data_IF_443730425105
#
_entry.id   IF_443730425105
#
_cell.length_a   1.000
_cell.length_b   1.000
_cell.length_c   1.000
_cell.angle_alpha   90.00
_cell.angle_beta   90.00
_cell.angle_gamma   90.00
#
_symmetry.space_group_name_H-M   'P 1'
#
loop_
_entity.id
_entity.type
_entity.pdbx_description
1 polymer ?
#
# COMPACT_ATOMS: atom_id res chain seq x y z
N UNK A 1 -13.51 10.29 6.21
CA UNK A 1 -13.04 10.66 4.93
C UNK A 1 -14.52 10.97 4.34
N UNK A 2 -13.89 11.87 3.47
CA UNK A 2 -14.97 12.65 2.14
C UNK A 2 -15.04 11.55 1.39
N UNK A 3 -16.66 11.21 0.58
CA UNK A 3 -17.54 10.40 -0.20
C UNK A 3 -16.39 10.30 -1.33
N UNK A 4 -16.17 11.31 -2.00
CA UNK A 4 -15.40 11.23 -3.09
C UNK A 4 -13.93 10.82 -2.98
N UNK A 5 -13.65 10.99 -1.88
CA UNK A 5 -11.91 10.06 -1.03
C UNK A 5 -12.13 9.03 -1.03
N UNK A 6 -13.44 8.89 -0.38
CA UNK A 6 -13.58 7.43 -0.21
C UNK A 6 -14.03 6.26 -2.00
N UNK A 7 -14.78 6.71 -3.05
CA UNK A 7 -14.76 6.14 -3.99
C UNK A 7 -13.92 5.94 -4.58
N UNK A 8 -12.51 7.33 -4.96
CA UNK A 8 -11.44 7.01 -5.35
C UNK A 8 -10.43 5.91 -4.77
N UNK A 9 -10.46 5.72 -3.28
CA UNK A 9 -9.40 4.92 -3.06
C UNK A 9 -10.25 3.48 -3.38
N UNK A 10 -11.29 3.11 -3.11
CA UNK A 10 -12.60 2.26 -3.54
C UNK A 10 -11.94 1.59 -4.93
N UNK A 11 -12.14 2.25 -6.37
CA UNK A 11 -11.53 2.09 -7.51
C UNK A 11 -10.88 1.85 -7.65
N UNK A 12 -9.79 2.87 -7.20
CA UNK A 12 -8.28 2.75 -7.59
C UNK A 12 -7.87 1.47 -6.86
N UNK A 13 -8.06 1.04 -5.79
CA UNK A 13 -7.90 -0.25 -5.08
C UNK A 13 -8.17 -2.00 -5.50
N UNK A 14 -9.55 -1.45 -6.24
CA UNK A 14 -10.27 -1.96 -7.35
C UNK A 14 -9.72 -2.85 -8.72
N UNK A 15 -9.02 -1.64 -8.77
CA UNK A 15 -8.47 -2.20 -10.35
C UNK A 15 -6.62 -2.74 -9.84
N UNK A 16 -6.13 -1.97 -8.53
CA UNK A 16 -4.77 -2.58 -8.12
C UNK A 16 -5.00 -4.23 -7.90
N UNK A 17 -5.97 -4.32 -6.70
CA UNK A 17 -6.21 -5.49 -6.44
C UNK A 17 -6.48 -6.63 -8.11
N UNK A 18 -7.30 -7.00 -8.91
CA UNK A 18 -7.75 -7.55 -10.32
C UNK A 18 -6.38 -7.67 -11.11
N UNK A 19 -5.93 -6.43 -11.41
CA UNK A 19 -4.94 -6.99 -11.95
C UNK A 19 -4.01 -7.19 -11.37
N UNK A 20 -2.97 -6.75 -10.26
CA UNK A 20 -2.49 -7.01 -9.58
C UNK A 20 -2.25 -8.85 -9.66
N UNK A 21 -3.81 -9.40 -9.28
CA UNK A 21 -4.46 -10.69 -8.68
C UNK A 21 -4.08 -11.93 -10.33
N UNK A 22 -4.42 -10.72 -11.44
CA UNK A 22 -4.01 -11.40 -12.68
C UNK A 22 -2.91 -11.37 -13.15
N UNK A 23 -1.89 -10.17 -12.90
CA UNK A 23 -0.57 -10.55 -12.99
C UNK A 23 0.63 -11.53 -12.63
N UNK A 24 -0.22 -11.64 -11.13
CA UNK A 24 0.30 -12.62 -10.53
C UNK A 24 0.09 -14.16 -11.11
N UNK A 25 -1.37 -14.81 -11.49
CA UNK A 25 -1.64 -15.86 -11.89
C UNK A 25 -0.63 -15.88 -13.65
N UNK A 26 -0.76 -14.86 -14.57
CA UNK A 26 -0.24 -14.84 -15.67
C UNK A 26 1.37 -14.56 -15.71
N UNK A 27 2.37 -13.87 -14.33
CA UNK A 27 3.40 -13.53 -14.42
C UNK A 27 3.95 -12.45 -15.69
N UNK A 28 4.66 -13.24 -16.71
CA UNK A 28 5.27 -11.88 -17.61
C UNK A 28 4.51 -12.49 -18.97
N UNK A 29 3.27 -13.59 -18.85
CA UNK A 29 2.77 -13.62 -19.99
C UNK A 29 1.76 -12.54 -20.45
N UNK A 30 1.48 -11.91 -19.41
CA UNK A 30 0.66 -10.67 -19.31
C UNK A 30 1.30 -9.16 -20.22
N UNK A 31 2.54 -9.43 -20.31
CA UNK A 31 3.14 -8.10 -20.58
C UNK A 31 3.93 -8.58 -22.05
N UNK A 32 4.31 -9.94 -22.09
CA UNK A 32 4.53 -10.08 -23.52
C UNK A 32 3.27 -10.50 -24.24
N UNK A 33 3.46 -9.97 -25.44
CA UNK A 33 2.66 -10.22 -26.86
C UNK A 33 2.19 -12.05 -27.33
N UNK A 34 1.16 -12.32 -27.81
CA UNK A 34 0.40 -13.34 -28.37
C UNK A 34 1.30 -14.59 -27.50
N UNK A 35 0.38 -15.75 -27.44
CA UNK A 35 0.94 -17.55 -27.94
C UNK A 35 1.41 -17.46 -29.04
N UNK A 36 2.19 -17.97 -28.87
CA UNK A 36 2.78 -18.50 -30.63
C UNK A 36 4.56 -17.70 -31.25
N UNK A 37 4.52 -16.61 -30.11
CA UNK A 37 5.82 -16.00 -30.29
C UNK A 37 7.20 -16.63 -30.34
N UNK A 38 8.31 -16.76 -30.92
CA UNK A 38 9.00 -17.76 -30.61
C UNK A 38 9.99 -17.52 -29.36
N UNK A 39 9.62 -18.32 -28.71
CA UNK A 39 10.40 -18.35 -27.27
C UNK A 39 12.14 -18.66 -26.81
N UNK A 40 13.11 -17.69 -26.37
CA UNK A 40 13.68 -18.61 -25.57
C UNK A 40 13.57 -18.80 -24.54
N UNK A 41 13.04 -20.27 -24.60
CA UNK A 41 12.44 -20.64 -23.61
C UNK A 41 13.16 -21.21 -22.13
N UNK A 42 14.80 -21.15 -22.29
CA UNK A 42 15.44 -21.10 -21.47
C UNK A 42 16.55 -19.60 -21.63
N UNK A 43 15.58 -18.38 -21.61
CA UNK A 43 16.42 -17.44 -21.98
C UNK A 43 17.03 -17.20 -20.12
N UNK A 44 18.12 -16.80 -19.37
CA UNK A 44 18.81 -17.18 -18.01
C UNK A 44 17.77 -16.19 -17.26
N UNK A 45 17.82 -15.08 -18.13
CA UNK A 45 17.04 -13.84 -16.99
C UNK A 45 15.81 -13.95 -17.64
N UNK A 46 14.70 -14.58 -17.73
CA UNK A 46 13.38 -15.09 -17.57
C UNK A 46 12.45 -15.04 -16.32
N UNK A 47 13.41 -15.62 -15.51
CA UNK A 47 12.95 -16.43 -14.54
C UNK A 47 13.04 -15.18 -13.63
N UNK A 48 14.11 -14.08 -13.44
CA UNK A 48 14.59 -12.92 -12.83
C UNK A 48 13.21 -11.84 -13.31
N UNK A 49 12.69 -11.47 -14.47
CA UNK A 49 11.97 -10.94 -14.82
C UNK A 49 10.93 -11.16 -14.26
N UNK A 50 10.45 -12.61 -14.31
CA UNK A 50 8.94 -12.80 -14.16
C UNK A 50 8.87 -12.71 -12.47
N UNK A 51 9.88 -12.96 -11.97
CA UNK A 51 9.59 -13.02 -10.54
C UNK A 51 9.58 -11.71 -10.06
N UNK A 52 10.17 -10.06 -10.45
CA UNK A 52 10.29 -9.35 -10.01
C UNK A 52 8.62 -8.68 -10.83
N UNK A 53 7.92 -9.11 -11.70
CA UNK A 53 6.38 -8.78 -12.72
C UNK A 53 5.48 -9.80 -11.22
N UNK A 54 5.80 -10.53 -11.01
CA UNK A 54 4.94 -11.38 -10.00
C UNK A 54 4.79 -11.42 -8.55
N UNK A 55 6.27 -10.25 -8.10
CA UNK A 55 6.23 -9.95 -6.79
C UNK A 55 5.82 -8.20 -6.81
N UNK A 56 5.60 -7.39 -7.99
CA UNK A 56 4.92 -6.38 -8.19
C UNK A 56 3.16 -6.68 -8.20
N UNK A 57 3.12 -7.46 -8.95
CA UNK A 57 1.89 -7.92 -9.32
C UNK A 57 0.99 -8.28 -7.83
N UNK A 58 1.54 -9.43 -7.23
CA UNK A 58 1.24 -9.30 -5.29
C UNK A 58 1.09 -8.44 -4.71
N UNK A 59 1.96 -7.56 -4.80
CA UNK A 59 2.34 -5.98 -3.85
C UNK A 59 0.89 -5.41 -4.16
N UNK A 60 0.41 -5.12 -5.22
CA UNK A 60 -0.10 -4.90 -5.89
C UNK A 60 -1.93 -5.00 -5.73
N UNK A 61 -1.77 -6.06 -5.85
CA UNK A 61 -3.03 -7.02 -5.13
C UNK A 61 -3.77 -7.19 -3.88
N UNK A 62 -2.59 -7.31 -3.01
CA UNK A 62 -2.60 -6.93 -1.63
C UNK A 62 -2.88 -5.54 -0.94
N UNK A 63 -1.87 -4.64 -1.46
CA UNK A 63 -2.33 -3.07 -1.05
C UNK A 63 -3.88 -2.68 -2.02
N UNK A 64 -4.29 -3.02 -2.94
CA UNK A 64 -5.56 -2.84 -3.46
C UNK A 64 -6.15 -3.25 -2.71
N UNK A 65 -6.62 -4.47 -2.32
CA UNK A 65 -7.65 -5.30 -1.11
C UNK A 65 -7.66 -4.88 0.04
N UNK A 66 -6.48 -4.33 0.62
CA UNK A 66 -6.48 -3.44 1.94
C UNK A 66 -7.46 -1.71 1.75
N UNK A 67 -6.66 -1.17 0.20
CA UNK A 67 -7.77 -0.42 0.33
C UNK A 67 -9.20 -0.35 -0.30
N UNK A 68 -9.78 -1.38 -1.28
CA UNK A 68 -10.98 -1.78 -1.31
C UNK A 68 -11.41 -1.86 0.40
N UNK A 69 -10.83 -2.57 1.17
CA UNK A 69 -11.56 -2.38 2.80
C UNK A 69 -11.81 -1.16 3.70
N UNK A 70 -10.55 -0.50 3.19
CA UNK A 70 -10.46 0.63 4.13
C UNK A 70 -11.43 1.35 3.42
N UNK A 71 -11.70 1.73 2.37
CA UNK A 71 -12.37 2.38 2.07
C UNK A 71 -14.63 2.08 2.74
N UNK A 72 -14.44 1.07 2.99
CA UNK A 72 -15.03 0.53 3.44
C UNK A 72 -15.08 0.48 5.11
N UNK A 73 -14.51 0.45 5.96
CA UNK A 73 -14.53 0.23 7.34
C UNK A 73 -13.76 1.78 7.79
N UNK A 74 -12.84 2.75 7.04
CA UNK A 74 -12.25 3.86 8.20
C UNK A 74 -11.56 3.72 9.59
N UNK A 75 -11.14 2.29 9.27
CA UNK A 75 -10.71 1.87 10.75
C UNK A 75 -8.89 1.99 10.66
N UNK A 76 -8.16 2.96 11.37
CA UNK A 76 -6.37 3.16 11.70
C UNK A 76 -6.05 2.16 12.10
N UNK A 77 -6.22 1.35 13.17
CA UNK A 77 -5.91 0.45 13.96
C UNK A 77 -4.84 -0.79 13.34
N UNK A 78 -4.84 -0.90 11.64
CA UNK A 78 -5.09 -2.62 11.10
C UNK A 78 -3.83 -2.58 9.87
N UNK A 79 -3.29 -1.48 10.42
CA UNK A 79 -2.69 -1.29 8.58
C UNK A 79 -0.80 -2.06 8.13
N UNK A 80 -0.53 -2.51 9.49
CA UNK A 80 0.98 -3.05 9.89
C UNK A 80 0.53 -4.50 8.96
N UNK A 81 -0.45 -5.32 9.72
CA UNK A 81 -0.69 -6.44 9.30
C UNK A 81 -1.04 -6.69 7.91
N UNK A 82 -1.76 -5.33 7.34
CA UNK A 82 -1.52 -5.40 5.52
C UNK A 82 -0.75 -4.98 4.72
N UNK A 83 0.48 -4.80 5.49
CA UNK A 83 2.20 -4.64 5.16
C UNK A 83 2.69 -5.68 5.21
N UNK A 84 2.50 -6.23 6.07
CA UNK A 84 2.69 -7.86 6.27
C UNK A 84 1.97 -8.93 5.46
N UNK A 85 0.63 -8.80 5.14
CA UNK A 85 0.50 -9.50 4.07
C UNK A 85 0.93 -9.44 2.55
N UNK A 86 1.38 -8.05 2.43
CA UNK A 86 1.76 -7.91 0.76
C UNK A 86 3.01 -8.53 1.27
N UNK A 87 3.88 -8.07 2.21
CA UNK A 87 5.22 -8.89 1.56
C UNK A 87 5.33 -10.63 1.64
N UNK A 88 4.50 -11.27 2.50
CA UNK A 88 3.95 -12.85 2.08
C UNK A 88 3.50 -13.00 0.70
N UNK A 89 2.52 -12.05 0.12
CA UNK A 89 1.64 -12.99 -1.14
C UNK A 89 2.79 -12.40 -2.19
N UNK A 90 4.00 -11.59 -2.01
CA UNK A 90 4.93 -11.10 -3.27
C UNK A 90 5.81 -12.25 -2.98
N UNK A 91 6.45 -13.05 -1.71
CA UNK A 91 7.02 -13.53 -1.89
C UNK A 91 6.73 -15.01 -2.56
N UNK A 92 5.37 -15.54 -2.36
CA UNK A 92 4.44 -16.63 -2.90
C UNK A 92 4.54 -16.42 -4.10
N UNK A 93 4.53 -14.98 -5.26
CA UNK A 93 4.62 -14.20 -6.40
C UNK A 93 6.00 -14.99 -7.01
N UNK A 94 6.70 -14.39 -6.52
CA UNK A 94 8.71 -15.12 -6.72
C UNK A 94 8.13 -16.46 -7.01
N UNK A 95 7.80 -17.30 -5.50
CA UNK A 95 7.64 -19.14 -5.75
C UNK A 95 7.07 -19.53 -7.29
N UNK A 96 6.12 -18.99 -7.26
CA UNK A 96 5.57 -19.37 -8.30
C UNK A 96 6.46 -18.76 -9.27
N UNK A 97 7.34 -17.64 -9.41
CA UNK A 97 8.16 -17.80 -10.72
C UNK A 97 9.06 -18.85 -10.73
N UNK A 98 9.39 -19.44 -9.82
CA UNK A 98 10.68 -20.31 -9.60
C UNK A 98 10.05 -22.00 -10.18
N UNK A 99 8.80 -21.92 -10.00
CA UNK A 99 8.12 -23.34 -10.39
C UNK A 99 7.83 -23.15 -12.01
N UNK A 100 7.97 -21.62 -12.14
CA UNK A 100 7.05 -22.10 -13.65
C UNK A 100 8.37 -21.92 -14.94
N UNK A 101 9.52 -20.94 -14.27
CA UNK A 101 10.62 -20.75 -15.36
C UNK A 101 11.86 -20.65 -14.60
N UNK A 102 11.89 -21.98 -13.52
CA UNK A 102 13.33 -22.32 -13.02
C UNK A 102 13.99 -21.31 -11.76
N UNK A 103 15.20 -21.06 -11.42
CA UNK A 103 15.75 -20.61 -10.17
C UNK A 103 16.22 -19.34 -10.85
N UNK A 104 15.36 -18.04 -10.39
CA UNK A 104 16.15 -16.93 -10.94
C UNK A 104 17.53 -16.86 -10.48
N UNK A 105 18.29 -15.50 -10.67
CA UNK A 105 19.12 -14.87 -9.81
C UNK A 105 19.45 -15.00 -8.60
N UNK A 106 20.46 -14.91 -7.80
CA UNK A 106 20.64 -15.68 -6.46
C UNK A 106 20.31 -14.44 -5.66
N UNK A 107 20.23 -12.89 -5.92
CA UNK A 107 19.87 -12.11 -6.08
C UNK A 107 18.21 -11.83 -5.13
N UNK A 108 17.59 -12.55 -6.12
CA UNK A 108 16.04 -12.46 -5.96
C UNK A 108 15.56 -13.59 -5.05
N UNK A 109 16.51 -14.35 -4.80
CA UNK A 109 16.26 -15.38 -3.80
C UNK A 109 16.62 -14.76 -2.76
N UNK A 110 17.81 -13.88 -2.78
CA UNK A 110 17.96 -13.31 -0.88
C UNK A 110 16.60 -12.74 -0.86
N UNK A 111 16.12 -11.38 -1.77
CA UNK A 111 15.12 -10.61 -1.98
C UNK A 111 13.94 -11.35 -1.34
N UNK A 112 13.57 -12.66 -1.91
CA UNK A 112 11.91 -13.63 -1.44
C UNK A 112 12.48 -13.87 0.16
N UNK A 113 14.03 -14.45 0.66
CA UNK A 113 13.97 -14.85 1.87
C UNK A 113 13.59 -13.35 2.76
N UNK A 114 14.40 -12.10 2.09
CA UNK A 114 13.73 -10.91 2.80
C UNK A 114 12.38 -10.78 3.31
N UNK A 115 11.62 -10.72 1.93
CA UNK A 115 10.02 -10.64 1.98
C UNK A 115 9.42 -12.03 2.64
N UNK A 116 9.61 -12.63 3.19
CA UNK A 116 8.94 -13.46 4.15
C UNK A 116 9.39 -13.34 5.58
N UNK A 117 11.08 -12.96 5.91
CA UNK A 117 11.05 -12.24 6.80
C UNK A 117 10.54 -11.45 7.50
N UNK A 118 10.17 -10.05 6.64
CA UNK A 118 9.53 -8.95 6.88
C UNK A 118 7.77 -9.08 7.13
N UNK A 119 7.09 -10.17 5.92
CA UNK A 119 6.15 -10.32 6.19
C UNK A 119 5.71 -11.39 7.58
N UNK A 120 6.46 -12.29 7.71
CA UNK A 120 6.60 -12.96 8.79
C UNK A 120 6.65 -11.97 10.29
N UNK A 121 7.16 -11.04 10.22
CA UNK A 121 7.35 -10.52 11.28
C UNK A 121 6.61 -9.51 11.24
N UNK A 122 6.11 -8.81 10.50
CA UNK A 122 5.01 -7.70 10.69
C UNK A 122 3.39 -8.20 10.76
N UNK A 123 3.26 -9.38 9.94
CA UNK A 123 1.96 -10.26 10.19
C UNK A 123 2.17 -10.25 12.34
N UNK A 124 3.19 -11.18 12.43
CA UNK A 124 3.24 -11.73 14.10
C UNK A 124 2.47 -9.98 15.13
N UNK A 125 3.42 -8.99 14.57
CA UNK A 125 2.95 -7.64 15.38
C UNK A 125 2.31 -7.29 15.59
N UNK A 126 0.92 -7.53 14.85
CA UNK A 126 -0.41 -7.03 14.63
C UNK A 126 -1.39 -7.58 16.02
N UNK A 127 -0.33 -8.55 16.64
CA UNK A 127 -1.88 -9.16 17.72
C UNK A 127 -0.73 -8.11 19.31
N UNK A 128 -0.91 -6.50 19.34
CA UNK A 128 -1.36 -6.38 20.86
C UNK A 128 -0.56 -5.12 21.12
N UNK A 129 -0.09 -4.18 19.80
CA UNK A 129 0.34 -3.21 19.80
C UNK A 129 -0.83 -2.01 20.18
N UNK A 130 -1.92 -1.79 21.19
CA UNK A 130 -2.37 -1.00 21.58
C UNK A 130 -1.33 0.27 21.63
N UNK A 131 -1.01 1.34 20.54
CA UNK A 131 -0.49 2.54 19.87
C UNK A 131 -0.77 3.53 21.60
N UNK A 132 0.24 3.35 22.95
CA UNK A 132 -0.68 4.86 23.75
C UNK A 132 -0.91 5.68 22.90
N UNK A 133 -1.92 5.83 23.23
CA UNK A 133 -2.76 7.59 23.03
C UNK A 133 -1.77 8.52 23.04
N UNK A 134 -0.52 8.81 22.95
CA UNK A 134 0.07 10.19 23.71
C UNK A 134 -0.70 11.12 23.60
N UNK A 135 -1.87 10.94 24.55
CA UNK A 135 -2.43 12.29 24.99
C UNK A 135 -1.45 14.07 24.94
N UNK A 136 -1.21 14.31 23.72
CA UNK A 136 -1.45 15.17 23.88
C UNK A 136 -1.68 16.23 24.75
N UNK A 137 -1.01 16.66 26.00
CA UNK A 137 -1.68 17.45 26.77
C UNK A 137 -2.24 18.95 26.15
N UNK A 138 -3.35 19.16 25.84
CA UNK A 138 -3.78 20.12 25.20
C UNK A 138 -3.88 21.30 26.22
N UNK A 139 -2.48 22.15 27.30
CA UNK A 139 -2.49 22.76 27.73
C UNK A 139 -1.68 24.02 26.94
N UNK A 140 -2.69 24.88 25.99
CA UNK A 140 -2.10 26.22 25.49
C UNK A 140 -3.14 26.99 24.54
N UNK A 141 -4.69 26.61 24.70
CA UNK A 141 -5.41 26.92 24.19
C UNK A 141 -6.26 28.26 25.56
N UNK A 142 -5.16 29.13 26.59
CA UNK A 142 -5.60 30.24 27.14
C UNK A 142 -4.63 31.49 26.71
N UNK A 143 -4.40 32.00 25.17
CA UNK A 143 -4.47 33.24 25.20
C UNK A 143 -5.60 33.80 24.03
N UNK A 144 -6.27 33.88 25.19
CA UNK A 144 -7.79 35.04 24.79
C UNK A 144 -6.72 36.18 24.63
N UNK A 145 -7.26 36.33 23.06
CA UNK A 145 -8.02 37.48 22.53
C UNK A 145 -7.77 39.42 23.27
N UNK A 146 -7.04 39.83 22.93
CA UNK A 146 -7.09 41.41 22.95
C UNK A 146 -7.33 41.89 21.07
N UNK A 147 -8.99 42.11 21.02
CA UNK A 147 -9.37 42.71 19.88
C UNK A 147 -9.23 44.15 20.01
N UNK A 148 -8.77 44.80 19.55
CA UNK A 148 -8.72 46.24 19.29
C UNK A 148 -10.17 46.65 19.23
N UNK A 149 -10.59 47.63 20.02
CA UNK A 149 -12.11 48.57 19.66
C UNK A 149 -12.30 49.08 18.73
N UNK A 150 -13.23 48.98 18.09
CA UNK A 150 -13.67 49.71 16.90
C UNK A 150 -14.27 51.20 17.71
N UNK A 151 -13.95 52.20 16.65
CA UNK A 151 -14.47 53.66 16.99
C UNK A 151 -15.50 54.22 17.16
N UNK A 152 -15.40 55.69 17.94
CA UNK A 152 -17.02 56.05 18.51
C UNK A 152 -16.65 57.54 17.50
N UNK A 153 -18.21 57.87 16.85
CA UNK A 153 -17.99 59.04 15.72
C UNK A 153 -18.10 60.29 16.70
N UNK A 154 -17.53 61.18 16.02
CA UNK A 154 -17.55 62.56 16.84
C UNK A 154 -18.77 63.16 16.92
N UNK A 155 -19.10 63.93 18.22
CA UNK A 155 -20.03 65.10 18.19
C UNK A 155 -19.25 66.15 18.54
N UNK A 156 -18.95 66.66 17.84
CA UNK A 156 -18.44 68.60 17.93
C UNK A 156 -19.99 69.35 17.92
N UNK A 157 -20.32 69.48 19.16
CA UNK A 157 -20.58 71.22 19.85
C UNK A 157 -20.14 71.86 19.53
N UNK A 158 -20.23 73.44 18.47
CA UNK A 158 -20.03 74.63 18.00
C UNK A 158 -21.43 75.99 18.45
N UNK A 159 -20.83 76.65 18.99
CA UNK A 159 -21.28 77.66 19.77
C UNK A 159 -22.62 78.20 20.33
#
# INVERSE_FOLDING_TARGET
MDERIRRLVFVTGAVATVLGALGVVRGIDDVRGRPGESRPEDAPWLASVDSEFRFFAAWYATVGAWSVREAATADPGRDVRWVGAAWLASATGRALSIRSHGRPHGLYLVLMGVELGLGMLLSARGKGSSFPARRIPLSLRSLSLSRPRSGRPGTVEGS
#
